data_IF_060522405137
#
_entry.id   IF_060522405137
#
_cell.length_a   1.000
_cell.length_b   1.000
_cell.length_c   1.000
_cell.angle_alpha   90.00
_cell.angle_beta   90.00
_cell.angle_gamma   90.00
#
_symmetry.space_group_name_H-M   'P 1'
#
loop_
_entity.id
_entity.type
_entity.pdbx_description
1 polymer ?
#
# COMPACT_ATOMS: atom_id res chain seq x y z
N UNK A 1 5.31 18.41 10.58
CA UNK A 1 6.12 16.98 10.88
C UNK A 1 5.31 15.89 10.88
N UNK A 2 5.87 14.76 10.75
CA UNK A 2 5.01 13.87 9.33
C UNK A 2 5.82 12.63 10.65
N UNK A 3 5.59 11.39 11.32
CA UNK A 3 6.10 10.66 11.84
C UNK A 3 5.28 9.56 11.53
N UNK A 4 5.85 8.54 11.28
CA UNK A 4 5.43 6.93 10.66
C UNK A 4 5.95 6.20 11.63
N UNK A 5 5.09 5.02 12.12
CA UNK A 5 5.21 3.72 13.00
C UNK A 5 4.73 2.53 12.45
N UNK A 6 5.59 1.17 12.14
CA UNK A 6 4.49 0.14 11.48
C UNK A 6 5.75 -1.08 11.70
N UNK A 7 4.58 -2.27 11.72
CA UNK A 7 6.06 -3.55 11.94
C UNK A 7 5.32 -4.29 11.31
N UNK A 8 6.47 -5.42 10.38
CA UNK A 8 5.68 -6.89 9.85
C UNK A 8 5.98 -7.85 11.05
N UNK A 9 4.44 -8.23 11.28
CA UNK A 9 3.85 -9.60 12.42
C UNK A 9 4.64 -10.39 11.25
N UNK A 10 5.71 -11.72 11.18
CA UNK A 10 5.50 -13.16 10.67
C UNK A 10 4.29 -13.75 11.40
N UNK A 11 2.88 -13.54 10.97
CA UNK A 11 2.16 -15.18 11.60
C UNK A 11 2.21 -16.33 11.76
N UNK A 12 2.64 -16.25 10.20
CA UNK A 12 2.88 -17.48 9.82
C UNK A 12 4.08 -17.74 8.61
N UNK A 13 4.70 -18.73 8.20
CA UNK A 13 5.40 -18.79 6.71
C UNK A 13 4.71 -18.73 5.60
N UNK A 14 3.15 -18.44 5.74
CA UNK A 14 2.39 -18.50 4.90
C UNK A 14 1.92 -16.58 4.90
N UNK A 15 1.94 -16.20 6.28
CA UNK A 15 0.94 -14.99 6.45
C UNK A 15 1.70 -13.93 7.23
N UNK A 16 1.99 -12.91 6.78
CA UNK A 16 2.56 -11.45 7.49
C UNK A 16 1.11 -10.45 7.39
N UNK A 17 1.02 -9.84 8.81
CA UNK A 17 0.85 -8.85 8.86
C UNK A 17 1.24 -7.93 9.56
N UNK A 18 0.81 -6.72 8.67
CA UNK A 18 1.59 -5.73 8.17
C UNK A 18 0.64 -3.94 8.40
N UNK A 19 0.54 -3.87 10.72
CA UNK A 19 0.41 -2.47 10.44
C UNK A 19 1.08 -1.35 10.79
N UNK A 20 0.54 -0.21 10.16
CA UNK A 20 1.20 1.13 10.37
C UNK A 20 0.34 1.78 10.80
N UNK A 21 0.99 3.25 10.91
CA UNK A 21 0.41 4.46 11.75
C UNK A 21 0.94 5.81 11.03
N UNK A 22 0.56 7.14 10.57
CA UNK A 22 1.33 7.95 9.92
C UNK A 22 0.95 9.32 10.85
N UNK A 23 1.18 9.81 11.46
CA UNK A 23 0.54 11.16 11.87
C UNK A 23 1.65 12.21 11.36
N UNK A 24 0.78 13.29 10.70
CA UNK A 24 0.40 14.60 9.87
C UNK A 24 0.83 15.40 10.71
N UNK A 25 1.36 16.37 10.82
CA UNK A 25 0.73 17.57 11.34
C UNK A 25 1.33 19.12 10.53
N UNK A 26 1.00 19.84 10.28
CA UNK A 26 1.71 21.25 10.06
C UNK A 26 1.12 22.33 10.97
N UNK A 27 1.85 23.42 10.94
CA UNK A 27 1.68 25.03 11.58
C UNK A 27 0.62 25.46 11.63
N UNK A 28 0.08 25.42 10.56
CA UNK A 28 -1.30 26.08 9.94
C UNK A 28 -2.58 24.95 9.33
N UNK A 29 -2.47 23.30 9.43
CA UNK A 29 -3.13 22.37 9.49
C UNK A 29 -3.57 21.52 10.32
N UNK A 30 -4.70 21.39 10.35
CA UNK A 30 -5.27 20.26 11.96
C UNK A 30 -4.50 19.01 11.52
N UNK A 31 -3.80 17.83 12.76
CA UNK A 31 -3.01 16.88 12.65
C UNK A 31 -4.03 15.97 12.02
N UNK A 32 -3.78 15.12 11.30
CA UNK A 32 -4.05 13.77 10.71
C UNK A 32 -3.68 12.21 11.51
N UNK A 33 -4.62 11.93 11.66
CA UNK A 33 -3.74 10.00 11.83
C UNK A 33 -4.30 9.39 10.60
N UNK A 34 -3.13 9.21 9.95
CA UNK A 34 -3.46 7.64 9.34
C UNK A 34 -2.99 6.47 9.52
N UNK A 35 -4.42 5.18 9.96
CA UNK A 35 -3.81 4.04 10.21
C UNK A 35 -4.30 3.11 9.10
N UNK A 36 -3.30 2.03 9.14
CA UNK A 36 -3.26 0.82 7.80
C UNK A 36 -3.08 -0.28 8.56
N UNK A 37 -3.51 -1.44 7.83
CA UNK A 37 -3.36 -2.51 8.41
C UNK A 37 -3.29 -3.29 7.26
N UNK A 38 -2.30 -4.13 6.73
CA UNK A 38 -2.32 -4.79 5.21
C UNK A 38 -1.79 -6.57 6.14
N UNK A 39 -2.25 -7.60 5.79
CA UNK A 39 -2.40 -9.08 5.95
C UNK A 39 -2.15 -9.44 4.19
N UNK A 40 -0.60 -10.28 4.35
CA UNK A 40 -0.13 -10.49 3.19
C UNK A 40 0.40 -11.97 3.34
N UNK A 41 -0.36 -12.58 1.60
CA UNK A 41 -0.19 -14.48 2.09
C UNK A 41 0.40 -14.70 1.02
N UNK A 42 1.46 -15.83 1.00
CA UNK A 42 2.14 -16.80 0.23
C UNK A 42 2.77 -15.20 -1.06
N UNK A 43 2.81 -14.03 -0.33
CA UNK A 43 3.83 -13.16 -0.55
C UNK A 43 3.17 -12.65 -2.27
N UNK A 44 1.51 -12.98 -2.71
CA UNK A 44 0.98 -13.09 -3.40
C UNK A 44 -0.54 -12.85 -3.24
N UNK A 45 -0.74 -12.45 -2.52
CA UNK A 45 -2.71 -12.01 -2.04
C UNK A 45 -2.27 -10.95 -0.88
N UNK A 46 -2.85 -9.67 -1.09
CA UNK A 46 -2.51 -8.84 -0.28
C UNK A 46 -4.04 -8.38 0.32
N UNK A 47 -4.64 -7.97 1.57
CA UNK A 47 -5.64 -7.31 1.79
C UNK A 47 -5.23 -6.46 2.84
N UNK A 48 -5.82 -5.16 2.52
CA UNK A 48 -5.88 -4.23 4.05
C UNK A 48 -6.81 -3.32 4.12
N UNK A 49 -7.09 -3.07 5.29
CA UNK A 49 -7.71 -1.50 5.20
C UNK A 49 -6.84 -0.12 5.57
N UNK A 50 -7.62 0.95 5.57
CA UNK A 50 -6.96 2.26 6.01
C UNK A 50 -7.72 2.92 6.63
N UNK A 51 -7.25 4.00 7.66
CA UNK A 51 -8.15 4.67 8.10
C UNK A 51 -7.67 6.02 8.33
N UNK A 52 -8.38 6.68 8.08
CA UNK A 52 -7.96 8.24 7.87
C UNK A 52 -8.55 9.03 9.11
N UNK A 53 -8.31 9.13 10.23
CA UNK A 53 -9.24 10.42 11.25
C UNK A 53 -9.70 11.22 10.44
N UNK A 54 -10.99 11.71 10.74
CA UNK A 54 -11.73 13.08 10.22
C UNK A 54 -11.98 12.95 8.56
N UNK A 55 -11.44 12.24 7.93
CA UNK A 55 -11.21 11.68 6.10
C UNK A 55 -12.07 10.81 6.16
N UNK A 56 -11.35 9.66 5.53
CA UNK A 56 -11.91 8.68 5.09
C UNK A 56 -11.50 7.14 5.65
N UNK A 57 -12.15 6.16 5.31
CA UNK A 57 -12.25 4.89 5.36
C UNK A 57 -11.76 4.36 4.22
N UNK A 58 -10.72 3.51 3.87
CA UNK A 58 -9.97 2.75 2.64
C UNK A 58 -10.37 0.90 3.09
N UNK A 59 -10.56 0.26 1.69
CA UNK A 59 -9.69 -1.03 1.95
C UNK A 59 -9.47 -1.62 0.71
N UNK A 60 -8.31 -2.54 0.79
CA UNK A 60 -7.69 -2.36 -0.74
C UNK A 60 -7.30 -4.24 -0.36
N UNK A 61 -7.42 -4.26 -1.89
CA UNK A 61 -7.14 -6.26 -2.38
C UNK A 61 -6.02 -5.92 -3.59
N UNK A 62 -4.92 -6.76 -2.96
CA UNK A 62 -3.96 -7.18 -4.44
C UNK A 62 -3.97 -8.47 -4.44
N UNK A 63 -3.65 -8.66 -5.35
CA UNK A 63 -2.73 -9.64 -6.04
C UNK A 63 -2.13 -9.78 -6.94
N UNK A 64 -0.44 -10.69 -6.98
CA UNK A 64 0.32 -10.97 -7.45
C UNK A 64 0.13 -12.24 -8.24
N UNK A 65 -0.11 -11.79 -9.98
CA UNK A 65 -0.62 -12.79 -11.04
C UNK A 65 0.79 -13.34 -11.62
N UNK A 66 2.26 -12.69 -11.37
CA UNK A 66 3.73 -12.92 -11.48
C UNK A 66 4.28 -12.07 -10.56
N UNK A 67 5.55 -12.52 -10.53
CA UNK A 67 6.66 -11.60 -9.36
C UNK A 67 6.66 -9.87 -9.91
N UNK A 68 6.63 -9.66 -11.18
CA UNK A 68 6.67 -8.95 -12.44
C UNK A 68 4.98 -7.87 -12.43
N UNK A 69 4.10 -8.56 -12.10
CA UNK A 69 2.90 -7.74 -12.61
C UNK A 69 1.73 -8.37 -11.59
N UNK A 70 1.50 -7.36 -10.89
CA UNK A 70 0.35 -7.10 -9.22
C UNK A 70 -0.96 -6.41 -10.12
N UNK A 71 -2.14 -7.03 -9.57
CA UNK A 71 -3.57 -6.50 -9.91
C UNK A 71 -3.95 -5.89 -8.24
N UNK A 72 -4.72 -4.68 -8.44
CA UNK A 72 -5.10 -4.44 -7.24
C UNK A 72 -6.27 -3.89 -7.47
N UNK A 73 -7.53 -3.69 -6.88
CA UNK A 73 -8.29 -2.92 -6.17
C UNK A 73 -8.50 -2.40 -4.96
N UNK A 74 -8.73 -0.88 -4.82
CA UNK A 74 -8.97 -0.08 -3.66
C UNK A 74 -10.74 0.34 -3.71
N UNK A 75 -11.21 0.55 -2.34
CA UNK A 75 -12.32 1.08 -2.17
C UNK A 75 -11.73 1.93 -1.66
N UNK A 76 -12.23 3.33 -1.63
CA UNK A 76 -12.08 4.34 -0.33
C UNK A 76 -13.45 5.12 -0.51
N UNK A 77 -13.97 5.02 0.89
CA UNK A 77 -15.38 5.95 1.58
C UNK A 77 -14.46 7.11 2.36
N UNK A 78 -15.29 8.35 1.73
CA UNK A 78 -15.22 9.41 2.48
C UNK A 78 -15.82 9.57 3.68
N UNK A 79 -15.33 9.67 4.98
CA UNK A 79 -16.20 10.20 5.93
C UNK A 79 -16.99 11.67 6.66
N UNK A 80 -15.73 12.71 5.64
CA UNK A 80 -16.03 13.83 6.26
C UNK A 80 -17.03 13.88 5.93
N UNK A 81 -18.07 15.74 6.85
CA UNK A 81 -18.94 16.43 7.11
C UNK A 81 -19.04 17.35 5.94
N UNK A 82 -18.05 17.35 4.69
CA UNK A 82 -18.56 18.26 4.01
C UNK A 82 -18.96 17.76 2.83
N UNK A 83 -20.71 18.16 2.86
CA UNK A 83 -21.62 17.66 2.01
C UNK A 83 -20.83 18.16 0.43
N UNK A 84 -20.49 16.75 -0.27
CA UNK A 84 -20.27 16.65 -1.90
C UNK A 84 -20.29 15.21 -2.05
N UNK A 85 -22.17 14.73 -2.47
CA UNK A 85 -22.17 13.95 -3.89
C UNK A 85 -21.48 12.55 -4.20
N UNK A 86 -20.53 12.01 -3.85
CA UNK A 86 -19.95 10.93 -3.99
C UNK A 86 -19.60 10.25 -3.09
N UNK A 87 -20.36 9.39 -2.79
CA UNK A 87 -20.15 8.65 -0.78
C UNK A 87 -18.92 7.62 -1.46
N UNK A 88 -18.24 6.94 -2.56
CA UNK A 88 -17.24 6.01 -2.98
C UNK A 88 -16.75 5.89 -3.78
N UNK A 89 -15.26 5.61 -4.01
CA UNK A 89 -14.60 5.85 -5.03
C UNK A 89 -13.73 4.08 -4.96
N UNK A 90 -13.84 4.00 -6.54
CA UNK A 90 -13.73 2.64 -6.95
C UNK A 90 -12.47 2.75 -7.66
N UNK A 91 -11.34 1.95 -7.44
CA UNK A 91 -9.67 2.56 -8.21
C UNK A 91 -9.41 1.24 -8.21
N UNK A 92 -8.78 1.22 -9.42
CA UNK A 92 -8.69 -0.08 -9.94
C UNK A 92 -6.63 0.29 -10.35
N UNK A 93 -5.78 -0.68 -9.43
CA UNK A 93 -4.41 -0.82 -10.03
C UNK A 93 -4.04 -1.71 -10.58
N UNK A 94 -2.41 -1.33 -11.24
CA UNK A 94 -2.13 -2.22 -12.30
C UNK A 94 -0.73 -2.31 -11.98
N UNK A 95 -0.04 -3.07 -11.40
CA UNK A 95 1.49 -2.72 -11.44
C UNK A 95 2.25 -3.49 -12.01
N UNK A 96 3.31 -2.87 -12.71
CA UNK A 96 3.89 -3.96 -14.06
C UNK A 96 5.12 -3.56 -13.89
N UNK A 97 6.69 -4.31 -13.25
CA UNK A 97 8.01 -4.39 -13.28
C UNK A 97 8.57 -4.70 -14.53
N UNK A 98 9.44 -3.66 -14.84
CA UNK A 98 9.98 -3.72 -16.18
C UNK A 98 11.35 -4.33 -15.77
N UNK A 99 11.34 -5.53 -15.78
CA UNK A 99 12.71 -6.06 -15.57
C UNK A 99 13.38 -6.20 -17.02
N UNK A 100 14.60 -5.15 -17.46
CA UNK A 100 15.29 -5.22 -18.30
C UNK A 100 16.77 -5.59 -17.93
N UNK A 101 16.86 -6.75 -18.69
CA UNK A 101 18.48 -7.64 -18.24
C UNK A 101 18.99 -6.23 -19.04
N UNK A 102 20.32 -6.20 -17.92
CA UNK A 102 21.43 -5.71 -18.13
C UNK A 102 22.30 -5.83 -19.17
N UNK A 103 22.46 -5.56 -20.46
CA UNK A 103 23.68 -6.11 -21.01
C UNK A 103 25.08 -6.09 -20.04
N UNK A 104 25.04 -7.13 -20.03
CA UNK A 104 26.27 -7.36 -18.74
C UNK A 104 27.41 -7.32 -20.07
N UNK A 105 28.40 -5.83 -20.54
CA UNK A 105 29.57 -6.10 -21.22
C UNK A 105 30.70 -7.14 -20.31
N UNK A 106 30.37 -8.01 -20.76
CA UNK A 106 31.62 -9.30 -20.54
C UNK A 106 32.71 -8.95 -21.55
N UNK A 107 34.20 -7.84 -20.59
CA UNK A 107 35.37 -8.43 -21.17
C UNK A 107 35.81 -9.15 -21.39
N UNK A 108 35.98 -9.87 -22.07
CA UNK A 108 36.52 -11.68 -22.24
C UNK A 108 38.18 -11.22 -21.85
N UNK A 109 38.90 -11.88 -20.74
CA UNK A 109 40.02 -11.67 -19.88
C UNK A 109 40.41 -13.21 -20.53
N UNK A 110 41.13 -13.60 -21.42
CA UNK A 110 42.08 -14.30 -21.83
C UNK A 110 43.40 -14.12 -21.05
N UNK A 111 43.63 -15.03 -19.75
CA UNK A 111 44.90 -15.48 -19.41
C UNK A 111 45.11 -17.05 -19.39
#
# INVERSE_FOLDING_TARGET
YFLTAGYVFQLSESVKFKPSAMLKSAFQAPASLDASANFLFNDKFEIGATYRLDDSFGAMVNYAITPNLRIGYAYDHIVSDLDVTTPSSHEVILLFDLNFPKKVSRSPRYF
#
